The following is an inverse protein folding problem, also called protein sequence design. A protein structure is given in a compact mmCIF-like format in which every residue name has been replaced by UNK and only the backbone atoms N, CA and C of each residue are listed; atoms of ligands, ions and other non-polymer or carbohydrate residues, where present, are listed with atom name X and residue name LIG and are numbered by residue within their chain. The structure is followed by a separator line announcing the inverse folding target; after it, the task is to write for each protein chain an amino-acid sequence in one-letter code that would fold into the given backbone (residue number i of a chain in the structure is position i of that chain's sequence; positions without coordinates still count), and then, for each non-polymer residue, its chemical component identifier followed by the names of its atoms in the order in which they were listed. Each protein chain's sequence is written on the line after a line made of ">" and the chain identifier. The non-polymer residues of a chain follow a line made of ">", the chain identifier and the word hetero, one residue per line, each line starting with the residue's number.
data_IF_818167308820
#
_entry.id   IF_818167308820
#
_cell.length_a   1.000
_cell.length_b   1.000
_cell.length_c   1.000
_cell.angle_alpha   90.00
_cell.angle_beta   90.00
_cell.angle_gamma   90.00
#
_symmetry.space_group_name_H-M   'P 1'
#
loop_
_entity.id
_entity.type
_entity.pdbx_description
1 polymer ?
#
# COMPACT_ATOMS: atom_id res chain seq x y z
N UNK A 1 40.34 -15.94 31.03
CA UNK A 1 40.22 -16.04 29.27
C UNK A 1 39.35 -16.66 28.56
N UNK A 2 38.23 -15.84 28.74
CA UNK A 2 36.82 -15.69 28.13
C UNK A 2 36.67 -15.71 26.88
N UNK A 3 36.29 -16.43 26.41
CA UNK A 3 35.70 -16.00 25.12
C UNK A 3 34.61 -17.10 24.44
N UNK A 4 33.01 -16.01 24.88
CA UNK A 4 31.89 -15.85 24.69
C UNK A 4 31.73 -15.96 23.36
N UNK A 5 31.65 -17.02 22.30
CA UNK A 5 30.89 -16.81 21.07
C UNK A 5 29.54 -16.91 21.24
N UNK A 6 29.13 -15.70 21.81
CA UNK A 6 27.67 -15.29 21.87
C UNK A 6 27.69 -15.03 19.82
N UNK A 7 26.81 -15.85 19.24
CA UNK A 7 25.78 -15.35 17.88
C UNK A 7 24.30 -16.19 17.96
N UNK A 8 23.87 -15.35 18.72
CA UNK A 8 22.50 -15.58 18.51
C UNK A 8 21.67 -14.70 17.52
N UNK A 9 21.27 -15.50 16.43
CA UNK A 9 20.76 -15.56 15.18
C UNK A 9 19.60 -16.65 15.58
N UNK A 10 18.88 -17.14 16.54
CA UNK A 10 17.97 -17.84 16.35
C UNK A 10 16.74 -16.36 15.54
N UNK A 11 16.41 -15.96 14.31
CA UNK A 11 15.23 -15.96 13.90
C UNK A 11 13.80 -16.07 14.70
N UNK A 12 13.20 -15.72 15.53
CA UNK A 12 11.95 -16.41 16.10
C UNK A 12 11.01 -16.62 15.14
N UNK A 13 10.91 -17.95 15.22
CA UNK A 13 9.86 -18.94 13.97
C UNK A 13 8.55 -17.92 14.62
N UNK A 14 8.43 -17.33 13.91
CA UNK A 14 6.83 -16.37 14.33
C UNK A 14 5.76 -17.83 14.05
N UNK A 15 5.30 -18.35 14.88
CA UNK A 15 3.88 -18.86 15.30
C UNK A 15 3.57 -19.29 14.22
N UNK A 16 3.93 -20.45 13.47
CA UNK A 16 3.54 -20.94 12.63
C UNK A 16 2.03 -21.48 12.33
N UNK A 17 1.96 -21.12 11.11
CA UNK A 17 0.60 -20.32 10.33
C UNK A 17 -0.14 -21.58 10.32
N UNK A 18 -1.33 -22.35 11.57
CA UNK A 18 -1.71 -23.09 11.53
C UNK A 18 -2.84 -23.43 10.62
N UNK A 19 -3.15 -22.58 9.82
CA UNK A 19 -3.91 -23.00 8.37
C UNK A 19 -2.90 -23.74 7.56
N UNK A 20 -1.39 -23.31 7.60
CA UNK A 20 -0.64 -23.70 6.14
C UNK A 20 -0.04 -25.30 7.10
N UNK A 21 -0.10 -25.60 8.37
CA UNK A 21 0.37 -26.33 8.83
C UNK A 21 -0.65 -27.72 8.74
N UNK A 22 -1.98 -27.25 9.02
CA UNK A 22 -2.96 -28.19 8.73
C UNK A 22 -3.40 -28.41 7.07
N UNK A 23 -3.34 -27.82 6.40
CA UNK A 23 -3.21 -27.82 5.01
C UNK A 23 -1.74 -28.69 4.19
N UNK A 24 -1.09 -28.72 4.81
CA UNK A 24 0.38 -29.54 4.63
C UNK A 24 -0.10 -30.82 4.92
N UNK A 25 0.00 -30.64 6.23
CA UNK A 25 -0.58 -32.65 6.65
C UNK A 25 -1.89 -33.04 6.09
N UNK A 26 -2.55 -31.93 5.40
CA UNK A 26 -4.07 -32.95 4.60
C UNK A 26 -3.15 -33.21 3.03
N UNK A 27 -2.27 -32.51 2.66
CA UNK A 27 -1.65 -32.96 1.18
C UNK A 27 -0.83 -33.65 1.14
N UNK A 28 -0.02 -33.93 2.48
CA UNK A 28 1.41 -35.13 2.77
C UNK A 28 0.55 -36.30 3.66
N UNK A 29 0.71 -37.54 3.36
CA UNK A 29 0.93 -38.47 3.94
C UNK A 29 1.73 -38.62 4.79
N UNK A 30 1.57 -39.75 5.69
CA UNK A 30 3.09 -39.70 7.21
C UNK A 30 4.08 -40.57 6.29
N UNK A 31 3.43 -41.18 5.41
CA UNK A 31 4.24 -42.09 4.87
C UNK A 31 5.42 -41.71 3.26
N UNK A 32 5.43 -40.96 3.03
CA UNK A 32 5.46 -40.25 1.85
C UNK A 32 6.40 -40.93 1.35
N UNK A 33 7.78 -40.82 2.57
CA UNK A 33 9.15 -41.04 1.98
C UNK A 33 9.85 -42.47 1.69
N UNK A 34 8.56 -43.49 2.08
CA UNK A 34 8.56 -44.99 1.75
C UNK A 34 7.81 -45.18 0.33
N UNK A 35 6.79 -44.28 -0.04
CA UNK A 35 6.14 -44.25 -1.44
C UNK A 35 7.03 -44.11 -2.53
N UNK A 36 8.13 -42.92 -2.71
CA UNK A 36 9.01 -42.63 -3.55
C UNK A 36 10.31 -43.55 -3.82
N UNK A 37 10.34 -44.25 -4.50
CA UNK A 37 11.79 -44.84 -5.46
C UNK A 37 12.95 -43.67 -5.35
N UNK A 38 12.68 -42.60 -6.15
CA UNK A 38 13.51 -41.40 -6.41
C UNK A 38 13.43 -40.24 -5.71
N UNK A 39 14.49 -39.99 -4.86
CA UNK A 39 14.19 -38.66 -4.39
C UNK A 39 14.23 -37.22 -4.77
N UNK A 40 14.53 -37.27 -6.01
CA UNK A 40 14.34 -36.15 -6.91
C UNK A 40 13.05 -35.82 -7.32
N UNK A 41 12.16 -36.94 -7.28
CA UNK A 41 10.65 -36.91 -7.41
C UNK A 41 10.05 -36.82 -6.31
N UNK A 42 10.31 -37.43 -4.99
CA UNK A 42 10.36 -36.95 -3.57
C UNK A 42 10.21 -35.20 -3.40
N UNK A 43 11.49 -34.74 -3.86
CA UNK A 43 11.52 -33.28 -3.64
C UNK A 43 10.59 -32.48 -4.49
N UNK A 44 10.64 -32.74 -5.70
CA UNK A 44 9.47 -32.02 -6.48
C UNK A 44 8.19 -32.24 -5.82
N UNK A 45 7.51 -33.12 -5.35
CA UNK A 45 6.21 -33.66 -5.04
C UNK A 45 6.02 -32.66 -3.43
N UNK A 46 7.15 -32.54 -2.70
CA UNK A 46 7.01 -31.49 -1.27
C UNK A 46 7.23 -30.32 -1.84
N UNK A 47 7.77 -29.79 -2.42
CA UNK A 47 7.83 -28.57 -2.98
C UNK A 47 6.38 -28.19 -3.76
N UNK A 48 5.74 -29.09 -4.21
CA UNK A 48 4.53 -28.80 -4.87
C UNK A 48 3.66 -28.70 -3.95
N UNK A 49 3.45 -29.59 -3.28
CA UNK A 49 2.26 -29.39 -1.94
C UNK A 49 2.57 -28.43 -0.59
N UNK A 50 3.84 -28.27 -1.17
CA UNK A 50 3.90 -26.99 0.14
C UNK A 50 3.51 -25.48 -1.04
N UNK A 51 3.94 -25.31 -2.27
CA UNK A 51 3.12 -24.11 -2.55
C UNK A 51 1.66 -24.28 -2.69
N UNK A 52 1.53 -25.14 -3.15
CA UNK A 52 -0.58 -25.55 -2.75
C UNK A 52 -0.68 -25.12 -1.97
N UNK A 53 -0.49 -25.41 -0.45
CA UNK A 53 -0.66 -25.19 1.04
C UNK A 53 -0.98 -23.69 1.16
N UNK A 54 0.55 -23.10 0.88
CA UNK A 54 1.10 -21.60 0.90
C UNK A 54 -0.22 -21.02 -0.05
N UNK A 55 -0.72 -20.99 -1.40
CA UNK A 55 -1.37 -20.79 -1.80
C UNK A 55 -3.14 -20.57 -1.15
N UNK A 56 -3.40 -21.78 -0.46
CA UNK A 56 -4.24 -22.20 -0.12
C UNK A 56 -4.93 -21.83 1.44
N UNK A 57 -3.65 -21.48 2.32
CA UNK A 57 -3.58 -20.60 3.38
C UNK A 57 -3.63 -19.08 3.32
N UNK A 58 -3.10 -18.71 2.53
CA UNK A 58 -2.74 -17.68 1.99
C UNK A 58 -3.94 -16.84 1.51
N UNK A 59 -4.82 -16.44 2.34
CA UNK A 59 -6.45 -15.42 1.56
C UNK A 59 -5.14 -14.31 1.30
N UNK A 60 -5.22 -13.55 0.05
CA UNK A 60 -4.60 -12.17 -0.56
C UNK A 60 -6.11 -11.48 0.13
N UNK A 61 -5.91 -10.87 1.53
CA UNK A 61 -6.83 -10.11 2.48
C UNK A 61 -6.56 -8.71 1.91
N UNK A 62 -6.84 -7.82 0.98
CA UNK A 62 -6.39 -6.64 0.16
C UNK A 62 -7.40 -5.71 1.66
N UNK A 63 -6.69 -5.11 3.13
CA UNK A 63 -7.00 -4.08 3.41
C UNK A 63 -7.55 -3.15 2.45
N UNK A 64 -8.65 -2.90 2.45
CA UNK A 64 -9.31 -1.53 1.59
C UNK A 64 -9.47 -0.83 2.38
N UNK A 65 -8.73 0.39 2.22
CA UNK A 65 -8.73 1.55 3.08
C UNK A 65 -10.13 1.82 2.90
N UNK A 66 -10.87 2.18 4.49
CA UNK A 66 -11.90 2.68 4.41
C UNK A 66 -12.04 4.43 3.89
N UNK A 67 -12.98 4.37 3.01
CA UNK A 67 -13.14 5.76 2.84
C UNK A 67 -13.31 6.95 3.33
N UNK A 68 -12.81 7.35 4.73
CA UNK A 68 -12.93 7.92 5.74
C UNK A 68 -11.90 9.08 5.96
N UNK A 69 -10.80 8.65 4.66
CA UNK A 69 -10.31 9.91 4.52
C UNK A 69 -10.65 11.38 4.47
N UNK A 70 -10.62 11.92 5.60
CA UNK A 70 -11.01 13.44 5.74
C UNK A 70 -10.94 13.95 4.52
N UNK A 71 -12.01 14.68 3.54
CA UNK A 71 -11.66 15.58 2.41
C UNK A 71 -10.60 16.52 2.25
N UNK A 72 -9.61 16.47 2.19
CA UNK A 72 -8.27 17.38 2.13
C UNK A 72 -8.75 18.56 1.81
N UNK A 73 -8.94 19.35 3.20
CA UNK A 73 -9.90 20.83 2.43
C UNK A 73 -9.14 22.01 2.12
N UNK A 74 -7.79 21.10 1.06
CA UNK A 74 -7.18 22.22 -0.58
C UNK A 74 -7.65 21.45 -1.77
N UNK A 75 -9.02 20.82 -1.52
CA UNK A 75 -9.35 19.98 -2.48
C UNK A 75 -11.12 20.60 -2.85
N UNK A 76 -10.78 21.30 -4.26
CA UNK A 76 -11.86 22.36 -4.22
C UNK A 76 -12.48 21.75 -5.27
N UNK A 77 -13.72 21.42 -5.31
CA UNK A 77 -14.96 21.38 -6.69
C UNK A 77 -14.59 21.43 -8.19
N UNK A 78 -13.30 22.65 -8.25
CA UNK A 78 -13.05 22.93 -9.40
C UNK A 78 -11.87 21.81 -9.50
N UNK A 79 -11.19 21.14 -8.88
CA UNK A 79 -10.01 20.29 -8.94
C UNK A 79 -10.55 18.83 -9.37
N UNK A 80 -11.43 18.93 -8.61
CA UNK A 80 -12.02 17.23 -9.06
C UNK A 80 -12.93 17.27 -9.87
N UNK A 81 -13.48 18.31 -10.75
CA UNK A 81 -13.67 18.55 -11.94
C UNK A 81 -12.80 18.08 -13.23
N UNK A 82 -11.71 18.63 -12.89
CA UNK A 82 -10.27 18.65 -13.67
C UNK A 82 -9.95 17.74 -13.53
N UNK A 83 -9.94 16.88 -12.23
CA UNK A 83 -9.15 15.25 -12.22
C UNK A 83 -10.19 14.23 -13.10
N UNK A 84 -11.78 14.76 -13.11
CA UNK A 84 -12.47 13.99 -13.47
C UNK A 84 -12.39 14.19 -15.54
N UNK A 85 -12.12 15.13 -15.87
CA UNK A 85 -11.78 15.77 -17.50
C UNK A 85 -10.26 14.53 -17.61
N UNK A 86 -9.53 14.72 -16.75
CA UNK A 86 -8.38 13.98 -17.49
C UNK A 86 -8.27 12.53 -17.12
N UNK A 87 -9.12 11.89 -16.33
CA UNK A 87 -9.22 10.44 -16.13
C UNK A 87 -10.05 10.12 -17.71
N UNK A 88 -11.33 11.19 -18.00
CA UNK A 88 -11.83 10.69 -19.13
C UNK A 88 -11.26 10.78 -20.00
N UNK A 89 -9.84 11.66 -20.34
CA UNK A 89 -8.85 11.89 -21.44
C UNK A 89 -7.80 10.86 -21.18
N UNK A 90 -7.89 9.98 -20.10
CA UNK A 90 -6.94 9.14 -20.14
C UNK A 90 -8.21 7.50 -20.36
N UNK A 91 -8.70 7.65 -20.29
CA UNK A 91 -10.06 6.64 -20.88
C UNK A 91 -9.37 6.48 -22.29
N UNK A 92 -10.24 7.60 -22.76
CA UNK A 92 -10.15 7.87 -24.47
C UNK A 92 -8.53 7.58 -24.87
N UNK A 93 -7.66 7.69 -24.74
CA UNK A 93 -6.36 7.63 -24.90
C UNK A 93 -5.95 6.43 -25.34
N UNK A 94 -6.81 5.73 -23.92
CA UNK A 94 -6.09 4.11 -23.72
C UNK A 94 -6.84 3.46 -24.17
N UNK A 95 -8.07 3.44 -24.26
CA UNK A 95 -9.08 2.59 -25.18
C UNK A 95 -9.45 2.99 -26.85
N UNK A 96 -8.52 3.73 -27.01
CA UNK A 96 -8.60 4.15 -28.54
C UNK A 96 -7.70 3.32 -29.66
N UNK A 97 -8.13 2.55 -30.11
CA UNK A 97 -8.16 1.95 -31.23
C UNK A 97 -7.68 2.35 -32.89
N UNK A 98 -8.18 3.75 -33.14
CA UNK A 98 -7.44 4.37 -34.08
C UNK A 98 -6.13 4.54 -34.40
N UNK A 99 -6.46 4.85 -35.48
CA UNK A 99 -5.14 5.55 -36.30
C UNK A 99 -3.58 5.66 -35.35
N UNK A 100 -2.40 5.74 -35.65
CA UNK A 100 -1.92 6.11 -34.98
C UNK A 100 -1.19 8.00 -34.44
N UNK A 101 -1.88 8.64 -35.60
CA UNK A 101 -2.12 9.82 -35.39
C UNK A 101 -3.18 10.53 -34.73
N UNK A 102 -4.12 9.91 -34.73
CA UNK A 102 -5.06 10.18 -33.52
C UNK A 102 -4.78 9.81 -32.27
N UNK A 103 -4.21 8.54 -31.96
CA UNK A 103 -3.84 8.04 -30.80
C UNK A 103 -2.87 8.82 -30.08
N UNK A 104 -2.06 10.03 -30.75
CA UNK A 104 -1.01 10.74 -30.23
C UNK A 104 -1.54 11.78 -30.28
N UNK A 105 -2.58 12.43 -30.64
CA UNK A 105 -3.46 14.02 -30.29
C UNK A 105 -3.82 13.29 -28.98
N UNK A 106 -4.36 12.40 -29.03
CA UNK A 106 -5.11 12.20 -27.80
C UNK A 106 -4.29 11.59 -26.25
N UNK A 107 -3.15 11.02 -26.77
CA UNK A 107 -1.71 11.07 -25.42
C UNK A 107 -1.42 12.50 -25.24
N UNK A 108 -1.73 13.23 -26.18
CA UNK A 108 -0.97 14.80 -26.10
C UNK A 108 -1.64 15.68 -25.29
N UNK A 109 -3.03 15.54 -25.54
CA UNK A 109 -4.08 16.21 -24.97
C UNK A 109 -4.19 15.47 -23.61
N UNK A 110 -4.18 14.37 -22.91
CA UNK A 110 -3.97 13.81 -21.76
C UNK A 110 -2.96 14.38 -21.08
N UNK A 111 -1.74 14.20 -21.62
CA UNK A 111 -0.58 15.20 -21.19
C UNK A 111 -0.81 16.47 -20.61
N UNK A 112 -1.32 17.08 -21.80
CA UNK A 112 -1.78 18.78 -20.74
C UNK A 112 -2.77 18.62 -19.80
N UNK A 113 -3.63 17.78 -20.00
CA UNK A 113 -4.93 18.02 -18.77
C UNK A 113 -4.19 17.47 -17.86
N UNK A 114 -2.98 16.52 -17.64
CA UNK A 114 -2.45 15.67 -16.26
C UNK A 114 -1.38 17.19 -15.53
N UNK A 115 -0.61 17.45 -16.82
CA UNK A 115 -0.29 18.51 -15.92
C UNK A 115 -0.89 20.41 -15.72
N UNK A 116 -1.92 20.10 -15.93
CA UNK A 116 -2.49 21.04 -15.68
C UNK A 116 -3.53 20.92 -14.21
N UNK A 117 -4.01 19.38 -14.11
CA UNK A 117 -4.45 18.91 -13.21
C UNK A 117 -3.03 19.30 -11.97
N UNK A 118 -2.06 19.04 -12.35
CA UNK A 118 -0.82 18.87 -11.40
C UNK A 118 -0.57 20.02 -10.72
N UNK A 119 -0.60 21.59 -11.76
CA UNK A 119 -0.70 22.69 -11.37
C UNK A 119 -1.43 23.47 -10.51
N UNK A 120 -2.88 23.05 -10.89
CA UNK A 120 -3.95 23.39 -10.11
C UNK A 120 -3.74 22.70 -8.65
N UNK A 121 -3.33 21.41 -8.67
CA UNK A 121 -3.25 20.99 -7.13
C UNK A 121 -2.19 21.56 -6.27
N UNK A 122 -0.94 22.21 -6.93
CA UNK A 122 0.24 22.96 -6.34
C UNK A 122 0.27 24.11 -6.12
N UNK A 123 -1.31 24.72 -6.71
CA UNK A 123 -1.57 25.51 -6.20
C UNK A 123 -2.47 26.11 -5.35
N UNK A 124 -3.59 25.17 -5.22
CA UNK A 124 -4.37 25.38 -4.56
C UNK A 124 -3.66 24.88 -2.84
N UNK A 125 -2.99 24.03 -2.97
CA UNK A 125 -1.98 23.57 -1.58
C UNK A 125 -1.40 24.61 -1.02
N UNK A 126 -0.80 25.57 -2.07
CA UNK A 126 -0.01 26.45 -1.58
C UNK A 126 -0.98 27.60 -0.80
N UNK A 127 -1.88 28.12 -1.56
CA UNK A 127 -2.95 28.93 -1.20
C UNK A 127 -3.37 28.73 -0.02
N UNK A 128 -4.06 27.04 0.36
CA UNK A 128 -4.80 26.76 1.75
C UNK A 128 -3.29 26.80 2.54
N UNK A 129 -2.00 26.17 2.77
CA UNK A 129 -1.24 26.14 3.38
C UNK A 129 -1.02 27.74 3.76
N UNK A 130 -0.59 28.70 2.80
CA UNK A 130 -0.36 30.17 3.41
C UNK A 130 -1.50 30.07 3.87
N UNK A 131 -2.69 30.64 3.69
CA UNK A 131 -3.85 30.86 4.28
C UNK A 131 -4.20 30.40 6.31
N UNK A 132 -3.61 28.82 6.23
CA UNK A 132 -3.29 28.23 7.38
C UNK A 132 -2.52 29.33 8.19
N UNK A 133 -0.90 29.24 7.75
CA UNK A 133 0.04 29.58 8.35
C UNK A 133 -0.42 31.11 8.66
N UNK A 134 -1.16 32.06 7.92
CA UNK A 134 -1.46 32.92 8.04
C UNK A 134 -2.11 33.46 9.24
N UNK A 135 -3.52 32.97 9.21
CA UNK A 135 -4.29 32.79 10.52
C UNK A 135 -3.69 32.14 11.41
N UNK A 136 -2.99 31.44 11.79
CA UNK A 136 -2.26 31.35 13.29
C UNK A 136 -0.90 32.15 13.21
N UNK A 137 -0.48 33.19 12.30
CA UNK A 137 0.33 34.13 12.81
C UNK A 137 0.19 34.90 14.23
N UNK A 138 1.12 34.64 15.18
CA UNK A 138 1.60 34.96 16.81
C UNK A 138 0.83 33.72 17.34
N UNK A 139 0.43 33.10 16.88
CA UNK A 139 -0.11 31.67 17.75
C UNK A 139 0.83 30.49 17.76
N UNK A 140 2.15 30.50 18.12
CA UNK A 140 3.15 29.34 18.24
C UNK A 140 2.59 28.08 18.57
N UNK A 141 1.48 27.85 19.63
CA UNK A 141 1.23 26.55 19.81
C UNK A 141 -0.04 26.33 18.63
N UNK A 142 -1.07 27.12 18.22
CA UNK A 142 -1.47 26.47 16.53
C UNK A 142 -1.01 26.33 15.58
N UNK A 143 0.12 27.05 15.49
CA UNK A 143 1.21 26.85 14.46
C UNK A 143 1.95 25.24 14.64
N UNK A 144 2.59 24.85 15.59
CA UNK A 144 2.80 23.93 15.91
C UNK A 144 1.90 22.79 15.97
N UNK A 145 1.00 22.99 16.63
CA UNK A 145 -0.26 22.06 16.07
C UNK A 145 -0.56 21.80 14.63
N UNK A 146 -0.67 22.73 14.31
CA UNK A 146 -1.13 22.59 11.97
C UNK A 146 0.25 21.90 11.95
N UNK A 147 1.32 21.82 12.10
CA UNK A 147 2.58 21.49 11.72
C UNK A 147 2.83 19.82 11.96
N UNK A 148 2.22 19.43 13.31
CA UNK A 148 2.33 17.93 13.54
C UNK A 148 0.86 17.43 13.24
N UNK A 149 -0.51 18.16 12.52
CA UNK A 149 -1.19 17.67 11.61
C UNK A 149 -0.91 17.31 10.24
N UNK A 150 0.12 18.30 9.75
CA UNK A 150 0.18 17.98 8.63
C UNK A 150 1.31 17.08 8.29
N UNK A 151 2.06 16.45 9.10
CA UNK A 151 3.15 15.22 9.28
C UNK A 151 2.56 14.32 9.83
N UNK A 152 1.47 14.53 10.67
CA UNK A 152 0.22 13.02 10.33
C UNK A 152 0.94 12.47 11.71
N UNK A 153 1.70 13.30 12.80
CA UNK A 153 2.22 13.39 14.33
C UNK A 153 1.30 13.38 15.43
N UNK A 154 0.55 12.37 15.51
CA UNK A 154 -0.61 11.91 16.52
C UNK A 154 0.16 11.64 17.69
N UNK A 155 -0.40 12.09 18.45
CA UNK A 155 0.76 11.37 20.33
C UNK A 155 -0.73 10.61 20.07
N UNK A 156 0.08 9.34 20.44
CA UNK A 156 -0.43 8.23 21.13
C UNK A 156 -0.75 8.83 22.45
N UNK A 157 -2.18 8.87 22.55
CA UNK A 157 -2.76 8.83 24.07
C UNK A 157 -2.44 7.30 24.37
N UNK A 158 -1.32 6.89 25.09
CA UNK A 158 -1.21 5.86 26.00
C UNK A 158 -2.17 6.20 27.12
N UNK A 159 -3.25 5.23 26.96
CA UNK A 159 -4.31 5.76 27.94
C UNK A 159 -3.47 5.26 29.80
N UNK A 160 -2.73 5.57 29.92
CA UNK A 160 -2.91 4.39 31.70
C UNK A 160 -3.89 4.55 32.33
N UNK A 161 -4.46 2.85 32.27
CA UNK A 161 -5.50 2.58 33.09
C UNK A 161 -4.71 2.48 34.58
N UNK A 162 -5.44 3.91 35.33
CA UNK A 162 -5.20 4.19 36.66
C UNK A 162 -6.11 3.07 37.22
N UNK A 163 -4.49 1.65 37.44
CA UNK A 163 -4.99 0.89 38.57
C UNK A 163 -5.18 0.73 40.21
#
# INVERSE_FOLDING_TARGET
>A
MNSKIENSQYCSLKKTDKKLQQKLRELLSENIICEFTDPNLLYDYVCTANNQAYVAATTVTVKRLRNHTPIKLWITPRILREINVRDKKFRDWKNCSADPATKMNLRNAYKQQRNRVTMLIRLEKRKHFTKLFNDSRGDMKETWKNINNILGRTNKTTSYEKI
#
